data_IF_424997719509
#
_entry.id   IF_424997719509
#
_cell.length_a   1.000
_cell.length_b   1.000
_cell.length_c   1.000
_cell.angle_alpha   90.00
_cell.angle_beta   90.00
_cell.angle_gamma   90.00
#
_symmetry.space_group_name_H-M   'P 1'
#
loop_
_entity.id
_entity.type
_entity.pdbx_description
1 polymer ?
#
# COMPACT_ATOMS: atom_id res chain seq x y z
N UNK A 1 -51.50 45.62 -44.11
CA UNK A 1 -50.46 44.55 -44.37
C UNK A 1 -50.08 43.90 -42.92
N UNK A 2 -50.25 42.35 -43.28
CA UNK A 2 -49.17 41.52 -42.85
C UNK A 2 -49.04 41.29 -41.00
N UNK A 3 -49.99 40.58 -40.14
CA UNK A 3 -49.81 39.24 -40.01
C UNK A 3 -48.34 39.02 -38.74
N UNK A 4 -49.46 37.89 -37.78
CA UNK A 4 -48.75 37.65 -36.44
C UNK A 4 -48.24 36.49 -36.91
N UNK A 5 -47.54 35.94 -35.79
CA UNK A 5 -46.33 34.50 -35.85
C UNK A 5 -46.15 34.32 -34.04
N UNK A 6 -46.40 34.17 -33.07
CA UNK A 6 -46.83 32.59 -32.37
C UNK A 6 -45.12 32.36 -32.20
N UNK A 7 -44.93 32.27 -31.05
CA UNK A 7 -43.68 31.78 -29.16
C UNK A 7 -44.12 30.39 -29.74
N UNK A 8 -43.47 29.35 -30.19
CA UNK A 8 -43.54 28.10 -29.66
C UNK A 8 -42.31 27.30 -28.93
N UNK A 9 -42.50 26.59 -28.02
CA UNK A 9 -42.07 26.32 -26.85
C UNK A 9 -40.95 25.35 -27.67
N UNK A 10 -39.86 24.91 -27.74
CA UNK A 10 -39.55 23.81 -27.69
C UNK A 10 -39.02 23.05 -26.64
N UNK A 11 -39.71 21.57 -26.55
CA UNK A 11 -39.61 21.02 -25.82
C UNK A 11 -38.17 20.01 -26.20
N UNK A 12 -37.36 19.80 -24.99
CA UNK A 12 -36.20 19.17 -25.50
C UNK A 12 -36.18 17.52 -26.04
N UNK A 13 -35.59 17.02 -26.54
CA UNK A 13 -35.90 15.39 -26.51
C UNK A 13 -35.62 14.51 -25.44
N UNK A 14 -36.54 13.82 -25.42
CA UNK A 14 -36.25 12.54 -24.06
C UNK A 14 -34.96 12.10 -24.55
N UNK A 15 -33.74 12.39 -24.04
CA UNK A 15 -33.02 11.35 -24.22
C UNK A 15 -33.45 9.44 -23.59
N UNK A 16 -33.49 8.85 -24.34
CA UNK A 16 -33.58 7.07 -24.10
C UNK A 16 -32.28 6.90 -23.70
N UNK A 17 -32.46 6.51 -22.10
CA UNK A 17 -31.52 5.89 -21.69
C UNK A 17 -30.71 4.18 -22.11
N UNK A 18 -29.94 4.37 -23.12
CA UNK A 18 -29.49 3.45 -23.76
C UNK A 18 -28.61 2.57 -22.04
N UNK A 19 -28.99 1.42 -21.87
CA UNK A 19 -28.27 0.55 -20.83
C UNK A 19 -26.86 0.50 -20.86
N UNK A 20 -25.67 0.93 -20.21
CA UNK A 20 -24.43 0.78 -20.22
C UNK A 20 -24.20 -0.34 -19.58
N UNK A 21 -23.50 -1.06 -21.33
CA UNK A 21 -23.22 -2.72 -20.58
C UNK A 21 -21.78 -1.94 -20.05
N UNK A 22 -21.08 -2.50 -18.49
CA UNK A 22 -20.47 -2.44 -18.33
C UNK A 22 -19.48 -3.81 -18.63
N UNK A 23 -18.61 -3.62 -19.80
CA UNK A 23 -17.11 -5.00 -20.36
C UNK A 23 -16.35 -4.20 -19.10
N UNK A 24 -16.47 -5.26 -17.63
CA UNK A 24 -15.30 -5.44 -17.18
C UNK A 24 -13.81 -6.24 -17.94
N UNK A 25 -13.09 -4.77 -17.81
CA UNK A 25 -11.61 -5.63 -18.67
C UNK A 25 -10.59 -4.95 -17.84
N UNK A 26 -9.89 -5.22 -17.11
CA UNK A 26 -8.92 -4.82 -15.70
C UNK A 26 -9.22 -2.97 -15.68
N UNK A 27 -9.76 -2.71 -14.54
CA UNK A 27 -9.27 -1.19 -13.93
C UNK A 27 -8.50 -0.41 -14.63
N UNK A 28 -9.50 -0.18 -15.56
CA UNK A 28 -9.11 0.96 -15.86
C UNK A 28 -10.13 2.05 -16.36
N UNK A 29 -10.45 3.27 -14.92
CA UNK A 29 -11.65 4.18 -14.62
C UNK A 29 -11.54 5.32 -15.65
N UNK A 30 -11.43 5.48 -16.78
CA UNK A 30 -11.25 6.39 -17.51
C UNK A 30 -12.46 7.41 -17.50
N UNK A 31 -12.32 8.93 -16.36
CA UNK A 31 -12.77 9.69 -16.24
C UNK A 31 -12.88 10.62 -17.71
N UNK A 32 -14.09 11.05 -18.33
CA UNK A 32 -13.86 11.45 -19.44
C UNK A 32 -14.12 13.24 -19.15
N UNK A 33 -12.65 14.05 -19.67
CA UNK A 33 -12.91 14.64 -19.16
C UNK A 33 -13.63 16.00 -20.04
N UNK A 34 -14.47 17.27 -19.14
CA UNK A 34 -15.29 17.78 -19.32
C UNK A 34 -14.25 18.85 -20.81
N UNK A 35 -14.57 18.78 -21.64
CA UNK A 35 -14.29 19.79 -23.18
C UNK A 35 -14.62 20.70 -22.98
N UNK A 36 -14.17 21.92 -22.74
CA UNK A 36 -14.70 23.40 -22.85
C UNK A 36 -14.01 23.94 -24.32
N UNK A 37 -14.56 23.95 -25.04
CA UNK A 37 -13.74 24.67 -26.42
C UNK A 37 -13.23 25.72 -26.52
N UNK A 38 -11.65 25.81 -27.03
CA UNK A 38 -10.92 27.00 -27.33
C UNK A 38 -9.81 26.84 -25.87
N UNK A 39 -9.98 25.54 -24.89
CA UNK A 39 -8.80 25.77 -23.98
C UNK A 39 -8.27 24.49 -24.22
N UNK A 40 -6.73 24.51 -24.19
CA UNK A 40 -5.80 23.13 -24.03
C UNK A 40 -6.14 21.97 -22.74
N UNK A 41 -6.48 20.85 -22.87
CA UNK A 41 -7.01 20.27 -21.62
C UNK A 41 -5.48 19.57 -21.51
N UNK A 42 -4.93 19.90 -20.31
CA UNK A 42 -4.00 19.34 -19.64
C UNK A 42 -4.21 17.83 -18.84
N UNK A 43 -3.97 16.93 -19.33
CA UNK A 43 -4.05 15.43 -18.78
C UNK A 43 -3.19 15.63 -18.02
N UNK A 44 -3.28 15.58 -16.43
CA UNK A 44 -2.43 15.07 -16.00
C UNK A 44 -2.61 13.73 -15.01
N UNK A 45 -1.83 12.98 -15.81
CA UNK A 45 -1.93 11.69 -15.00
C UNK A 45 -1.65 11.72 -13.51
N UNK A 46 -2.95 11.14 -12.99
CA UNK A 46 -2.95 11.01 -11.49
C UNK A 46 -1.85 10.12 -10.90
N UNK A 47 -0.59 9.98 -10.54
CA UNK A 47 0.67 9.58 -10.11
C UNK A 47 -0.17 8.32 -8.73
N UNK A 48 -0.74 7.19 -9.55
CA UNK A 48 -1.32 6.42 -8.36
C UNK A 48 -0.07 6.56 -7.51
N UNK A 49 -0.85 6.71 -6.50
CA UNK A 49 0.19 6.55 -5.12
C UNK A 49 -0.41 4.69 -4.61
N UNK A 50 0.93 4.21 -5.11
CA UNK A 50 0.86 2.98 -4.68
C UNK A 50 0.61 2.63 -2.81
N UNK A 51 -0.31 1.85 -2.72
CA UNK A 51 -0.95 2.03 -1.21
C UNK A 51 0.05 1.36 -0.13
N UNK A 52 0.47 2.03 0.59
CA UNK A 52 1.50 1.96 2.03
C UNK A 52 0.73 0.26 2.44
N UNK A 53 1.54 -0.67 2.96
CA UNK A 53 1.38 -1.79 2.88
C UNK A 53 1.68 -2.08 4.91
N UNK A 54 1.02 -2.62 5.40
CA UNK A 54 0.59 -2.49 6.91
C UNK A 54 1.94 -3.84 7.13
N UNK A 55 2.86 -3.26 7.86
CA UNK A 55 3.71 -4.27 8.40
C UNK A 55 3.16 -4.43 10.21
N UNK A 56 2.98 -5.95 10.88
CA UNK A 56 2.96 -6.40 11.90
C UNK A 56 3.85 -7.27 12.44
N UNK A 57 4.43 -6.48 13.65
CA UNK A 57 5.52 -7.67 14.28
C UNK A 57 5.15 -7.86 15.67
N UNK A 58 5.44 -9.31 15.75
CA UNK A 58 5.00 -9.73 16.58
C UNK A 58 6.01 -10.21 17.20
N UNK A 59 6.73 -10.22 18.55
CA UNK A 59 7.58 -10.85 19.42
C UNK A 59 7.33 -12.50 19.80
N UNK A 60 7.77 -13.33 19.61
CA UNK A 60 8.09 -14.48 20.14
C UNK A 60 8.77 -14.79 21.41
N UNK A 61 8.23 -16.05 22.43
CA UNK A 61 9.17 -16.02 23.47
C UNK A 61 9.23 -15.07 24.29
N UNK A 62 10.28 -15.46 25.31
CA UNK A 62 9.93 -14.18 26.64
C UNK A 62 10.73 -13.12 26.76
N UNK A 63 11.68 -13.27 26.02
CA UNK A 63 13.32 -12.13 25.52
C UNK A 63 12.40 -10.70 25.11
N UNK A 64 13.44 -9.76 25.44
CA UNK A 64 13.33 -8.39 25.22
C UNK A 64 13.96 -8.20 23.66
N UNK A 65 13.37 -7.43 22.79
CA UNK A 65 13.71 -7.47 21.46
C UNK A 65 13.67 -5.52 21.23
N UNK A 66 14.78 -5.22 20.03
CA UNK A 66 14.71 -4.46 19.69
C UNK A 66 14.54 -4.16 17.87
N UNK A 67 13.96 -4.20 17.46
CA UNK A 67 13.66 -3.55 16.28
C UNK A 67 13.83 -2.68 15.40
N UNK A 68 14.85 -2.70 14.57
CA UNK A 68 15.40 -1.43 13.50
C UNK A 68 15.33 -1.94 12.19
N UNK A 69 14.64 -0.41 11.73
CA UNK A 69 14.14 -0.51 10.27
C UNK A 69 15.18 0.48 9.38
N UNK A 70 16.42 0.55 8.63
CA UNK A 70 16.88 1.41 7.88
C UNK A 70 18.12 1.79 9.10
N UNK A 71 18.04 1.43 9.88
CA UNK A 71 19.25 1.50 11.40
C UNK A 71 18.80 2.41 12.44
N UNK A 72 17.52 2.80 12.06
CA UNK A 72 16.37 3.23 12.83
C UNK A 72 15.30 2.60 14.27
N UNK A 73 15.58 2.98 15.44
CA UNK A 73 14.83 2.18 16.25
C UNK A 73 13.29 2.44 16.19
N UNK A 74 12.52 1.10 15.28
CA UNK A 74 11.19 1.32 15.31
C UNK A 74 10.46 1.07 16.51
N UNK A 75 10.53 0.42 16.93
CA UNK A 75 10.22 -0.22 18.65
C UNK A 75 10.67 -1.37 19.67
N UNK A 76 10.70 -1.15 20.86
CA UNK A 76 11.24 -1.98 21.62
C UNK A 76 9.94 -3.14 22.37
N UNK A 77 10.25 -4.13 21.90
CA UNK A 77 9.43 -5.56 22.88
C UNK A 77 9.39 -5.91 23.97
N UNK A 78 8.71 -5.29 24.88
CA UNK A 78 8.67 -6.08 26.48
C UNK A 78 7.73 -6.84 26.73
N UNK A 79 7.61 -7.47 27.79
CA UNK A 79 6.91 -8.05 28.18
C UNK A 79 5.17 -8.00 28.17
N UNK A 80 5.29 -6.64 28.41
CA UNK A 80 3.68 -6.39 27.87
C UNK A 80 3.04 -5.91 26.33
N UNK A 81 4.62 -5.69 26.06
CA UNK A 81 3.73 -4.90 24.36
C UNK A 81 4.79 -5.37 23.35
N UNK A 82 4.76 -6.84 23.03
CA UNK A 82 5.05 -8.09 22.05
C UNK A 82 4.41 -7.85 20.78
N UNK A 83 3.38 -6.75 20.38
CA UNK A 83 3.53 -6.08 19.06
C UNK A 83 3.06 -5.39 18.79
N UNK A 84 3.55 -4.77 17.30
CA UNK A 84 3.57 -3.39 16.72
C UNK A 84 2.86 -3.53 15.33
N UNK A 85 2.33 -2.17 15.08
CA UNK A 85 2.28 -2.25 13.75
C UNK A 85 2.67 -0.48 13.13
N UNK A 86 3.08 -1.05 11.76
CA UNK A 86 3.96 0.24 10.92
C UNK A 86 3.11 0.19 9.50
N UNK A 87 2.29 1.35 9.02
CA UNK A 87 2.60 1.44 7.57
C UNK A 87 3.61 1.91 7.19
N UNK A 88 4.22 1.16 6.45
CA UNK A 88 5.33 1.82 5.30
C UNK A 88 4.80 1.50 3.61
N UNK A 89 5.63 2.37 3.00
CA UNK A 89 5.08 2.80 1.57
C UNK A 89 6.11 1.47 0.83
N UNK A 90 5.58 1.21 -0.31
CA UNK A 90 6.10 0.28 -1.05
C UNK A 90 7.43 0.42 -1.23
N UNK A 91 8.82 -0.62 -1.02
CA UNK A 91 10.09 -0.71 -1.49
C UNK A 91 11.10 -1.78 -0.45
N UNK A 92 12.05 -1.47 -0.39
CA UNK A 92 13.18 -2.49 0.22
C UNK A 92 13.54 -1.82 1.58
N UNK A 93 13.67 -2.06 2.63
CA UNK A 93 13.97 -1.55 3.88
C UNK A 93 14.76 -2.62 4.49
N UNK A 94 16.02 -2.33 5.50
CA UNK A 94 16.66 -3.32 5.80
C UNK A 94 16.30 -2.91 7.60
N UNK A 95 15.95 -4.82 7.87
CA UNK A 95 15.22 -4.96 9.15
C UNK A 95 16.34 -5.59 9.93
N UNK A 96 16.39 -5.33 10.93
CA UNK A 96 17.72 -5.84 12.33
C UNK A 96 16.47 -5.91 13.79
N UNK A 97 16.81 -7.46 13.83
CA UNK A 97 16.24 -7.45 15.26
C UNK A 97 17.48 -7.84 16.47
N UNK A 98 17.08 -7.31 17.35
CA UNK A 98 18.75 -7.59 18.59
C UNK A 98 17.64 -7.64 19.93
N UNK A 99 18.59 -8.75 20.96
CA UNK A 99 18.33 -8.30 22.32
C UNK A 99 18.21 -6.86 22.59
N UNK A 100 18.52 -6.87 24.12
CA UNK A 100 18.60 -5.82 24.79
C UNK A 100 19.79 -4.82 24.22
N UNK A 101 20.64 -5.64 23.50
CA UNK A 101 22.42 -5.17 23.27
C UNK A 101 21.75 -4.93 21.89
N UNK A 102 22.81 -4.09 20.97
CA UNK A 102 22.85 -4.29 19.95
C UNK A 102 23.97 -5.41 19.18
N UNK A 103 25.09 -6.04 20.30
CA UNK A 103 26.01 -6.97 20.69
C UNK A 103 25.15 -8.64 20.08
N UNK A 104 23.94 -8.27 20.67
CA UNK A 104 22.94 -9.32 20.88
C UNK A 104 22.13 -9.47 19.74
N UNK A 105 22.73 -9.68 18.12
CA UNK A 105 21.83 -9.63 17.24
C UNK A 105 21.23 -11.17 16.97
N UNK A 106 20.04 -11.05 16.77
CA UNK A 106 19.01 -12.57 16.33
C UNK A 106 18.48 -12.60 14.80
N UNK A 107 18.59 -11.65 14.31
CA UNK A 107 18.43 -11.64 12.85
C UNK A 107 18.32 -10.68 12.27
N UNK A 108 19.44 -10.35 10.95
CA UNK A 108 19.56 -9.09 9.98
C UNK A 108 18.99 -9.70 8.28
N UNK A 109 18.34 -8.14 7.60
CA UNK A 109 18.06 -9.15 6.33
C UNK A 109 17.05 -7.62 5.72
N UNK A 110 17.02 -7.83 4.34
CA UNK A 110 16.01 -7.38 3.93
C UNK A 110 14.22 -7.38 4.22
N UNK A 111 13.94 -6.85 3.81
CA UNK A 111 12.39 -6.38 3.84
C UNK A 111 11.75 -6.22 2.57
N UNK A 112 11.58 -6.77 1.72
CA UNK A 112 10.88 -5.72 0.20
C UNK A 112 9.39 -6.38 0.36
N UNK A 113 8.73 -4.91 1.15
CA UNK A 113 7.14 -4.71 1.32
C UNK A 113 6.79 -3.75 -0.36
N UNK A 114 5.41 -4.49 -0.85
CA UNK A 114 4.49 -4.45 -1.73
C UNK A 114 4.86 -4.42 -2.72
N UNK A 115 5.92 -5.97 -2.91
CA UNK A 115 5.49 -6.67 -4.51
C UNK A 115 4.29 -7.19 -5.10
N UNK A 116 3.53 -7.71 -4.10
CA UNK A 116 2.35 -8.16 -4.27
C UNK A 116 1.02 -7.57 -4.25
N UNK A 117 -0.08 -7.97 -4.12
CA UNK A 117 -1.37 -7.68 -3.67
C UNK A 117 -1.76 -7.28 -1.98
N UNK A 118 -0.96 -8.19 -1.49
CA UNK A 118 -0.81 -8.54 0.09
C UNK A 118 -0.40 -7.01 0.67
N UNK A 119 -1.05 -6.01 1.40
CA UNK A 119 -1.39 -5.14 1.93
C UNK A 119 -0.81 -5.37 3.65
N UNK A 120 -0.92 -6.88 3.85
CA UNK A 120 -0.48 -6.80 4.98
C UNK A 120 0.34 -7.84 5.08
N UNK A 121 1.95 -7.34 5.62
CA UNK A 121 3.03 -8.60 6.01
C UNK A 121 2.93 -8.55 7.49
N UNK A 122 3.20 -10.04 8.09
CA UNK A 122 3.62 -10.44 9.42
C UNK A 122 4.99 -10.83 10.00
N UNK A 123 5.30 -10.28 10.31
CA UNK A 123 7.13 -10.68 10.96
C UNK A 123 6.40 -11.32 12.20
N UNK A 124 6.88 -12.40 12.11
CA UNK A 124 7.41 -13.02 13.86
C UNK A 124 8.86 -13.72 14.21
N UNK A 125 8.97 -12.39 15.06
CA UNK A 125 10.25 -13.16 15.53
C UNK A 125 10.73 -13.38 16.51
N UNK A 126 12.10 -14.01 17.67
CA UNK A 126 12.26 -14.45 18.42
C UNK A 126 13.99 -14.56 18.34
N UNK A 127 14.18 -15.08 19.58
CA UNK A 127 15.85 -15.58 19.83
C UNK A 127 16.05 -16.54 19.67
N UNK A 128 15.54 -17.88 19.55
CA UNK A 128 15.15 -18.99 18.98
C UNK A 128 14.73 -19.07 17.46
N UNK A 129 13.56 -18.31 17.54
CA UNK A 129 13.11 -18.56 16.22
C UNK A 129 13.52 -17.66 14.55
N UNK A 130 14.33 -16.71 15.27
CA UNK A 130 14.86 -15.76 14.31
C UNK A 130 13.55 -15.42 14.01
N UNK A 131 13.98 -14.53 12.15
CA UNK A 131 12.81 -13.66 11.64
C UNK A 131 12.05 -14.96 10.91
N UNK A 132 10.65 -14.46 11.07
CA UNK A 132 9.42 -15.97 9.92
C UNK A 132 8.37 -14.40 9.57
N UNK A 133 8.58 -14.50 7.89
CA UNK A 133 7.45 -13.78 7.46
C UNK A 133 6.16 -14.82 7.25
N UNK A 134 5.01 -14.54 7.63
CA UNK A 134 3.92 -14.53 7.06
C UNK A 134 3.03 -14.23 6.05
N UNK A 135 2.77 -14.89 4.98
CA UNK A 135 2.01 -14.28 3.60
C UNK A 135 3.57 -14.64 2.72
N UNK A 136 3.82 -13.88 2.01
CA UNK A 136 4.85 -13.99 0.72
C UNK A 136 6.02 -14.40 1.19
N UNK A 137 6.65 -15.66 1.06
CA UNK A 137 8.01 -15.92 1.13
C UNK A 137 9.33 -15.03 0.79
N UNK A 138 9.06 -14.50 -0.08
CA UNK A 138 9.92 -13.21 -1.19
C UNK A 138 9.89 -12.43 -0.02
N UNK A 139 8.95 -12.16 0.53
CA UNK A 139 9.54 -10.74 1.16
C UNK A 139 10.24 -10.48 2.13
N UNK A 140 10.83 -11.77 2.66
CA UNK A 140 12.61 -11.65 3.44
C UNK A 140 13.41 -12.14 2.56
N UNK A 141 14.94 -11.42 3.37
CA UNK A 141 15.98 -11.68 2.63
C UNK A 141 17.09 -11.73 3.36
N UNK A 142 16.83 -12.75 4.13
CA UNK A 142 17.84 -12.79 5.57
C UNK A 142 19.40 -12.32 4.67
N UNK A 143 20.13 -11.34 6.00
CA UNK A 143 21.66 -11.44 5.34
C UNK A 143 22.21 -13.14 5.79
N UNK A 144 22.61 -12.93 4.96
CA UNK A 144 24.22 -14.71 5.14
C UNK A 144 24.57 -14.79 6.14
N UNK A 145 24.20 -15.89 6.78
CA UNK A 145 24.46 -16.68 8.13
C UNK A 145 26.49 -16.66 7.50
N UNK A 146 26.80 -15.98 8.13
CA UNK A 146 28.53 -16.50 8.66
C UNK A 146 28.20 -17.46 9.23
N UNK A 147 28.51 -18.60 8.91
CA UNK A 147 28.89 -19.46 9.73
C UNK A 147 30.44 -19.42 10.43
#
# INVERSE_FOLDING_TARGET
MSTAWLTTGATLPTATPIPARSLHLADITIQVPVVIPGYPVIVVPRREVEPSVTVRFVAEGDDWASIYLDGRLLFRANNTRRDHIVQLDPGAYYLEVTGVTSFDRWAAGYLDVGRNDANVVVIRYGKDSGVRVAGDPYVWLPDEVDD
#
